data_IF_166105428835
#
_entry.id   IF_166105428835
#
_cell.length_a   1.000
_cell.length_b   1.000
_cell.length_c   1.000
_cell.angle_alpha   90.00
_cell.angle_beta   90.00
_cell.angle_gamma   90.00
#
_symmetry.space_group_name_H-M   'P 1'
#
loop_
_entity.id
_entity.type
_entity.pdbx_description
1 polymer ?
#
# COMPACT_ATOMS: atom_id res chain seq x y z
N UNK A 1 5.27 9.00 84.11
CA UNK A 1 5.57 10.06 83.09
C UNK A 1 6.37 9.65 82.06
N UNK A 2 5.96 8.93 80.46
CA UNK A 2 6.78 8.37 79.49
C UNK A 2 6.40 9.91 78.76
N UNK A 3 7.20 10.51 78.50
CA UNK A 3 7.23 11.50 77.17
C UNK A 3 6.97 11.05 75.69
N UNK A 4 5.99 10.67 74.95
CA UNK A 4 6.36 10.31 73.38
C UNK A 4 6.47 11.44 72.66
N UNK A 5 7.93 11.59 71.97
CA UNK A 5 8.18 12.20 71.26
C UNK A 5 7.78 11.96 69.97
N UNK A 6 6.93 12.61 69.20
CA UNK A 6 6.33 12.46 67.81
C UNK A 6 7.15 13.49 66.77
N UNK A 7 8.13 12.35 66.47
CA UNK A 7 8.92 12.67 64.86
C UNK A 7 7.72 12.92 63.79
N UNK A 8 7.47 14.51 63.70
CA UNK A 8 6.46 14.64 62.53
C UNK A 8 7.83 14.62 60.85
N UNK A 9 7.79 13.22 60.26
CA UNK A 9 8.24 12.95 58.59
C UNK A 9 7.99 14.36 58.27
N UNK A 10 8.52 15.21 57.51
CA UNK A 10 8.23 16.08 56.64
C UNK A 10 8.27 15.00 55.26
N UNK A 11 7.22 15.06 54.59
CA UNK A 11 7.19 14.16 53.31
C UNK A 11 7.51 15.69 51.85
N UNK A 12 8.90 15.85 51.56
CA UNK A 12 8.24 16.40 50.77
C UNK A 12 7.97 15.98 49.49
N UNK A 13 7.13 17.01 48.58
CA UNK A 13 7.15 16.05 47.60
C UNK A 13 8.42 16.43 46.64
N UNK A 14 8.61 15.34 45.81
CA UNK A 14 9.84 15.54 45.05
C UNK A 14 8.56 16.03 43.71
N UNK A 15 8.64 16.97 43.04
CA UNK A 15 8.21 17.69 42.24
C UNK A 15 9.09 17.05 41.01
N UNK A 16 8.64 16.20 40.63
CA UNK A 16 8.98 15.21 38.79
C UNK A 16 8.88 16.29 38.05
N UNK A 17 10.23 16.94 37.85
CA UNK A 17 10.35 17.88 36.65
C UNK A 17 9.54 17.06 35.68
N UNK A 18 8.64 17.04 34.83
CA UNK A 18 7.75 16.62 33.72
C UNK A 18 8.81 17.57 32.81
N UNK A 19 9.46 16.75 32.14
CA UNK A 19 10.30 16.59 31.08
C UNK A 19 9.41 16.78 30.16
N UNK A 20 8.96 17.86 29.38
CA UNK A 20 8.34 18.62 28.32
C UNK A 20 8.51 17.91 27.05
N UNK A 21 8.13 16.34 27.02
CA UNK A 21 8.03 15.52 25.90
C UNK A 21 7.37 15.79 25.04
N UNK A 22 7.38 16.93 24.40
CA UNK A 22 6.55 16.85 22.94
C UNK A 22 6.51 15.53 22.31
N UNK A 23 7.20 14.93 21.46
CA UNK A 23 7.05 13.84 20.90
C UNK A 23 6.43 12.50 21.47
N UNK A 24 5.73 12.48 22.98
CA UNK A 24 4.89 11.82 23.93
C UNK A 24 3.74 11.85 23.61
N UNK A 25 3.36 13.21 23.52
CA UNK A 25 2.14 14.21 22.83
C UNK A 25 1.71 13.93 21.57
N UNK A 26 2.84 13.42 20.64
CA UNK A 26 2.83 13.35 19.52
C UNK A 26 2.46 11.60 19.07
N UNK A 27 2.88 11.05 19.79
CA UNK A 27 2.51 9.38 19.77
C UNK A 27 1.35 9.05 20.35
N UNK A 28 1.12 9.60 21.37
CA UNK A 28 -0.42 9.66 22.08
C UNK A 28 -1.56 10.25 21.35
N UNK A 29 -1.11 11.19 20.70
CA UNK A 29 -2.17 11.92 19.24
C UNK A 29 -2.17 10.82 18.30
N UNK A 30 -0.97 10.59 17.91
CA UNK A 30 -1.21 9.43 16.65
C UNK A 30 -1.79 7.82 17.23
N UNK A 31 -1.75 7.33 18.31
CA UNK A 31 -2.28 6.04 18.81
C UNK A 31 -3.57 6.40 19.54
N UNK A 32 -4.57 7.77 19.41
CA UNK A 32 -5.68 8.14 19.82
C UNK A 32 -6.39 7.88 17.98
N UNK A 33 -5.44 8.80 17.11
CA UNK A 33 -5.81 8.72 15.86
C UNK A 33 -5.51 7.58 15.37
N UNK A 34 -5.19 6.26 15.55
CA UNK A 34 -5.07 4.64 15.16
C UNK A 34 -6.37 4.28 15.89
N UNK A 35 -6.44 4.58 16.98
CA UNK A 35 -7.64 3.58 17.67
C UNK A 35 -8.51 4.55 17.41
N UNK A 36 -9.03 5.80 16.81
CA UNK A 36 -10.15 5.95 16.63
C UNK A 36 -10.71 5.73 14.51
N UNK A 37 -9.41 5.35 13.91
CA UNK A 37 -9.13 4.92 12.74
C UNK A 37 -9.66 3.05 12.94
N UNK A 38 -9.21 2.82 14.16
CA UNK A 38 -9.39 1.21 14.13
C UNK A 38 -10.68 0.74 14.61
N UNK A 39 -11.56 2.31 15.27
CA UNK A 39 -13.09 2.04 15.38
C UNK A 39 -13.79 2.42 14.22
N UNK A 40 -13.34 2.61 12.86
CA UNK A 40 -13.95 3.23 11.93
C UNK A 40 -13.61 2.02 10.86
N UNK A 41 -14.54 1.45 10.12
CA UNK A 41 -14.75 0.16 9.27
C UNK A 41 -13.13 -0.04 8.59
N UNK A 42 -12.31 -1.24 9.16
CA UNK A 42 -11.24 -1.75 8.54
C UNK A 42 -11.08 -1.77 7.09
N UNK A 43 -12.39 -2.39 6.57
CA UNK A 43 -12.26 -2.22 5.02
C UNK A 43 -12.57 -1.04 4.33
N UNK A 44 -12.67 0.08 5.09
CA UNK A 44 -13.34 1.17 4.28
C UNK A 44 -12.84 1.95 3.11
N UNK A 45 -11.16 1.49 2.98
CA UNK A 45 -10.26 1.88 1.51
C UNK A 45 -10.74 1.14 0.66
N UNK A 46 -11.01 -0.12 1.08
CA UNK A 46 -10.96 -1.19 -0.19
C UNK A 46 -12.50 -1.36 -0.64
N UNK A 47 -13.76 -0.68 -0.14
CA UNK A 47 -15.46 -0.78 -0.40
C UNK A 47 -15.23 -0.55 -1.60
N UNK A 48 -16.70 -0.04 -1.85
CA UNK A 48 -17.34 0.49 -3.64
C UNK A 48 -16.73 1.74 -4.01
N UNK A 49 -16.06 1.17 -5.27
CA UNK A 49 -15.18 3.04 -6.01
C UNK A 49 -13.75 2.72 -5.47
N UNK A 50 -13.10 1.81 -5.02
CA UNK A 50 -11.62 1.43 -4.87
C UNK A 50 -11.11 0.75 -5.68
N UNK A 51 -12.09 -0.27 -6.92
CA UNK A 51 -11.52 -0.59 -7.88
C UNK A 51 -11.88 -0.19 -9.29
N UNK A 52 -11.21 0.87 -9.73
CA UNK A 52 -12.05 1.75 -10.82
C UNK A 52 -11.67 0.69 -12.38
N UNK A 53 -13.00 0.60 -13.16
CA UNK A 53 -13.37 -0.05 -13.95
C UNK A 53 -13.37 0.78 -15.63
N UNK A 54 -12.20 1.39 -16.89
CA UNK A 54 -12.41 1.20 -17.47
C UNK A 54 -12.34 0.93 -18.67
N UNK A 55 -13.18 0.93 -19.69
CA UNK A 55 -13.46 -0.28 -20.77
C UNK A 55 -13.90 -1.56 -20.12
N UNK A 56 -14.26 -2.03 -19.47
CA UNK A 56 -14.52 -3.36 -19.04
C UNK A 56 -13.08 -3.51 -18.28
N UNK A 57 -12.43 -3.17 -18.18
CA UNK A 57 -10.87 -3.64 -17.55
C UNK A 57 -10.44 -2.55 -16.07
N UNK A 58 -9.77 -4.14 -15.43
CA UNK A 58 -9.24 -2.95 -14.12
C UNK A 58 -7.79 -2.23 -14.49
N UNK A 59 -8.52 -1.08 -14.08
CA UNK A 59 -7.02 0.14 -14.54
C UNK A 59 -7.13 1.08 -13.29
N UNK A 60 -5.80 1.05 -12.41
CA UNK A 60 -5.66 2.46 -11.71
C UNK A 60 -5.12 3.11 -12.23
N UNK A 61 -5.52 4.30 -12.25
CA UNK A 61 -4.44 5.38 -12.85
C UNK A 61 -4.14 6.47 -11.73
N UNK A 62 -3.14 7.48 -12.03
CA UNK A 62 -2.82 8.69 -11.20
C UNK A 62 -2.08 9.59 -11.36
N UNK A 63 -2.34 10.94 -11.79
CA UNK A 63 -1.04 11.91 -12.44
C UNK A 63 -0.77 12.18 -10.43
N UNK A 64 0.68 12.59 -10.74
CA UNK A 64 2.07 13.25 -9.85
C UNK A 64 2.23 14.50 -10.42
N UNK A 65 2.11 15.58 -9.32
CA UNK A 65 2.11 16.89 -9.62
C UNK A 65 3.98 16.63 -9.26
N UNK A 66 4.81 17.57 -10.18
CA UNK A 66 6.32 17.18 -9.63
C UNK A 66 7.12 18.18 -10.39
N UNK A 67 6.72 19.96 -9.75
CA UNK A 67 7.17 21.14 -9.85
C UNK A 67 8.90 21.30 -9.53
N UNK A 68 9.55 21.85 -11.46
CA UNK A 68 10.57 21.85 -11.37
C UNK A 68 11.27 21.03 -11.76
N UNK A 69 11.12 19.46 -11.46
CA UNK A 69 11.78 18.22 -12.93
C UNK A 69 11.18 18.54 -14.16
N UNK A 70 12.39 18.04 -15.12
CA UNK A 70 11.96 17.93 -16.62
C UNK A 70 11.64 16.20 -16.60
N UNK A 71 10.83 16.57 -17.57
CA UNK A 71 10.55 14.80 -17.85
C UNK A 71 11.62 13.58 -18.23
N UNK A 72 12.72 14.41 -18.65
CA UNK A 72 13.85 13.14 -18.60
C UNK A 72 14.34 12.87 -17.54
N UNK A 73 13.82 14.14 -16.33
CA UNK A 73 14.77 14.07 -14.89
C UNK A 73 13.58 13.01 -14.68
N UNK A 74 12.45 13.30 -14.29
CA UNK A 74 11.43 12.22 -13.91
C UNK A 74 11.39 10.85 -14.60
N UNK A 75 11.34 10.71 -15.52
CA UNK A 75 12.05 9.54 -16.57
C UNK A 75 12.98 8.60 -16.02
N UNK A 76 14.01 9.09 -15.87
CA UNK A 76 15.51 8.48 -15.09
C UNK A 76 14.92 8.01 -13.63
N UNK A 77 14.65 8.68 -12.60
CA UNK A 77 13.73 8.78 -11.39
C UNK A 77 13.16 7.08 -11.30
N UNK A 78 11.80 7.52 -12.51
CA UNK A 78 11.42 6.19 -12.12
C UNK A 78 11.43 4.92 -12.94
N UNK A 79 12.44 5.33 -14.08
CA UNK A 79 13.32 3.92 -14.65
C UNK A 79 14.18 3.06 -13.83
N UNK A 80 14.87 4.29 -12.68
CA UNK A 80 15.50 3.59 -11.78
C UNK A 80 14.95 2.63 -10.66
N UNK A 81 13.69 3.30 -10.34
CA UNK A 81 12.82 2.59 -9.28
C UNK A 81 11.95 1.61 -9.91
N UNK A 82 11.35 1.33 -11.13
CA UNK A 82 11.19 0.44 -11.97
C UNK A 82 12.02 -1.05 -12.00
N UNK A 83 13.03 -0.56 -12.69
CA UNK A 83 14.32 -1.44 -12.74
C UNK A 83 14.91 -2.62 -11.31
N UNK A 84 14.73 -1.68 -10.35
CA UNK A 84 14.86 -1.70 -9.01
C UNK A 84 13.77 -3.04 -8.51
N UNK A 85 12.18 -2.33 -8.89
CA UNK A 85 11.26 -3.41 -8.37
C UNK A 85 11.26 -4.41 -9.11
N UNK A 86 12.27 -4.76 -10.44
CA UNK A 86 12.17 -6.17 -10.78
C UNK A 86 13.04 -7.23 -10.28
N UNK A 87 14.09 -6.89 -9.26
CA UNK A 87 14.96 -7.43 -8.34
C UNK A 87 14.55 -7.57 -7.56
N UNK A 88 13.23 -7.49 -6.45
CA UNK A 88 12.99 -7.36 -5.08
C UNK A 88 12.62 -9.05 -5.06
N UNK A 89 12.55 -9.39 -3.65
CA UNK A 89 13.01 -10.77 -3.44
C UNK A 89 11.51 -11.59 -3.68
N UNK A 90 10.14 -10.75 -3.89
CA UNK A 90 8.79 -11.50 -4.03
C UNK A 90 8.89 -12.03 -5.65
N UNK A 91 9.40 -11.05 -6.54
CA UNK A 91 9.51 -11.48 -8.40
C UNK A 91 9.62 -12.35 -8.19
N UNK A 92 9.10 -13.20 -9.46
CA UNK A 92 9.13 -13.85 -10.13
C UNK A 92 9.68 -14.17 -12.07
N UNK A 93 8.86 -13.23 -12.44
CA UNK A 93 9.29 -12.72 -14.07
C UNK A 93 9.15 -11.58 -14.15
N UNK A 94 9.92 -10.83 -13.69
CA UNK A 94 9.24 -9.14 -13.49
C UNK A 94 10.59 -8.69 -15.11
N UNK A 95 10.44 -7.43 -15.96
CA UNK A 95 11.03 -7.04 -16.98
C UNK A 95 10.70 -5.44 -17.02
N UNK A 96 11.48 -4.37 -17.81
CA UNK A 96 11.12 -3.39 -18.49
C UNK A 96 10.51 -4.01 -20.06
N UNK A 97 9.35 -3.14 -20.40
CA UNK A 97 8.76 -3.96 -21.45
C UNK A 97 9.20 -2.67 -22.87
N UNK A 98 8.85 -1.33 -21.81
CA UNK A 98 9.04 -0.34 -22.84
C UNK A 98 9.82 0.40 -21.90
N UNK A 99 11.10 1.03 -22.68
CA UNK A 99 12.21 2.04 -22.50
C UNK A 99 12.53 2.81 -24.06
N UNK A 100 11.43 3.71 -23.80
CA UNK A 100 11.38 5.23 -24.68
C UNK A 100 11.69 6.87 -23.60
N UNK A 101 13.12 6.49 -23.63
CA UNK A 101 13.88 7.61 -23.29
C UNK A 101 13.48 9.10 -24.18
N UNK A 102 12.72 8.63 -25.40
CA UNK A 102 12.72 10.07 -26.52
C UNK A 102 10.91 10.84 -25.91
N UNK A 103 10.21 9.98 -25.82
CA UNK A 103 8.87 10.20 -25.66
C UNK A 103 8.59 10.42 -24.25
N UNK A 104 9.89 10.06 -23.26
CA UNK A 104 9.78 9.57 -21.59
C UNK A 104 8.94 9.04 -21.48
N UNK A 105 8.79 7.30 -21.69
CA UNK A 105 7.53 6.57 -21.71
C UNK A 105 8.47 5.55 -20.91
N UNK A 106 7.81 4.76 -20.01
CA UNK A 106 8.36 3.55 -19.48
C UNK A 106 7.68 2.84 -19.23
N UNK A 107 7.61 1.27 -19.28
CA UNK A 107 6.59 0.27 -18.96
C UNK A 107 7.39 -0.86 -18.39
N UNK A 108 6.79 -1.57 -17.95
CA UNK A 108 7.09 -2.79 -16.74
C UNK A 108 5.91 -3.63 -16.98
N UNK A 109 6.67 -4.85 -17.18
CA UNK A 109 5.67 -6.65 -16.95
C UNK A 109 6.42 -7.22 -15.62
N UNK A 110 5.19 -7.04 -14.59
CA UNK A 110 5.77 -7.59 -13.25
C UNK A 110 4.84 -9.28 -12.86
N UNK A 111 5.40 -10.14 -12.36
CA UNK A 111 4.90 -11.03 -11.92
C UNK A 111 5.76 -11.47 -10.34
N UNK A 112 4.67 -11.33 -9.41
CA UNK A 112 5.70 -11.59 -8.12
C UNK A 112 4.15 -12.16 -6.91
N UNK A 113 5.11 -12.62 -6.04
CA UNK A 113 4.18 -12.96 -5.22
C UNK A 113 3.33 -12.56 -4.35
N UNK A 114 2.04 -12.27 -4.24
CA UNK A 114 1.33 -11.75 -3.08
C UNK A 114 1.19 -12.70 -2.56
N UNK A 115 1.45 -12.56 -0.88
CA UNK A 115 0.79 -13.22 0.60
C UNK A 115 0.18 -12.82 1.18
N UNK A 116 -1.34 -13.71 1.20
CA UNK A 116 -1.97 -13.41 1.91
C UNK A 116 -2.13 -13.92 3.40
N UNK A 117 -1.69 -15.04 4.15
CA UNK A 117 -1.26 -15.49 5.09
C UNK A 117 -0.18 -16.31 5.27
N UNK A 118 1.01 -15.78 5.98
CA UNK A 118 2.28 -16.96 6.29
C UNK A 118 2.03 -17.28 8.02
N UNK A 119 1.88 -18.61 7.95
CA UNK A 119 2.14 -18.95 9.58
C UNK A 119 2.99 -20.45 9.23
N UNK A 120 3.39 -20.69 10.82
CA UNK A 120 4.80 -22.20 10.35
C UNK A 120 3.96 -23.22 9.74
N UNK A 121 2.59 -23.19 9.57
CA UNK A 121 1.70 -24.63 8.90
C UNK A 121 1.47 -24.04 7.32
N UNK A 122 0.85 -22.85 7.30
CA UNK A 122 -0.12 -22.31 5.92
C UNK A 122 0.77 -21.53 5.73
N UNK A 123 0.61 -21.32 3.86
CA UNK A 123 1.09 -20.20 3.29
C UNK A 123 -0.14 -20.22 2.34
N UNK A 124 -0.73 -18.78 2.27
CA UNK A 124 -1.72 -18.57 1.06
C UNK A 124 -1.17 -17.55 0.79
N UNK A 125 -0.98 -17.82 -1.22
CA UNK A 125 -0.60 -16.97 -1.38
C UNK A 125 -0.78 -17.11 -3.24
N UNK A 126 -0.90 -16.02 -3.83
CA UNK A 126 -1.40 -16.02 -5.81
C UNK A 126 0.67 -15.34 -6.49
N UNK A 127 0.55 -15.72 -7.44
CA UNK A 127 1.21 -14.82 -8.29
C UNK A 127 0.10 -13.83 -9.01
N UNK A 128 1.03 -12.94 -8.77
CA UNK A 128 -0.09 -11.80 -8.98
C UNK A 128 0.59 -11.06 -10.02
N UNK A 129 0.13 -11.12 -11.44
CA UNK A 129 0.45 -10.45 -12.82
C UNK A 129 0.24 -9.07 -12.86
N UNK A 130 0.82 -8.03 -13.21
CA UNK A 130 0.24 -7.08 -14.17
C UNK A 130 0.89 -5.86 -14.99
N UNK A 131 0.79 -4.87 -15.31
CA UNK A 131 1.38 -3.98 -16.50
C UNK A 131 1.20 -2.95 -15.31
N UNK A 132 2.77 -1.96 -15.37
CA UNK A 132 2.58 -0.69 -14.74
C UNK A 132 3.63 0.25 -15.92
N UNK A 133 2.43 1.00 -16.18
CA UNK A 133 3.46 1.84 -17.30
C UNK A 133 3.69 3.64 -16.51
N UNK A 134 4.63 4.12 -17.05
CA UNK A 134 4.90 5.58 -16.25
C UNK A 134 5.24 6.87 -18.14
N UNK A 135 4.36 7.60 -18.24
CA UNK A 135 4.53 8.54 -18.89
C UNK A 135 4.74 9.99 -18.18
N UNK A 136 5.72 10.65 -18.59
CA UNK A 136 6.69 11.72 -18.01
C UNK A 136 6.63 12.58 -18.60
N UNK A 137 6.21 13.71 -18.37
CA UNK A 137 5.93 15.23 -18.78
C UNK A 137 6.55 16.51 -17.80
N UNK A 138 7.44 17.98 -18.43
CA UNK A 138 7.98 18.37 -17.43
C UNK A 138 6.81 18.87 -16.21
N UNK A 139 7.71 18.59 -14.87
CA UNK A 139 6.57 19.06 -14.12
C UNK A 139 5.58 18.04 -13.57
N UNK A 140 5.06 16.80 -14.12
CA UNK A 140 4.08 16.07 -14.01
C UNK A 140 4.31 14.46 -14.50
N UNK A 141 4.02 13.39 -13.74
CA UNK A 141 3.83 11.73 -14.21
C UNK A 141 2.58 11.44 -13.71
N UNK A 142 2.37 10.81 -15.15
CA UNK A 142 0.93 9.91 -15.03
C UNK A 142 1.33 8.45 -14.87
N UNK A 143 0.82 7.74 -14.37
CA UNK A 143 0.99 6.54 -13.48
C UNK A 143 -0.40 5.40 -14.11
N UNK A 144 -0.13 4.60 -14.91
CA UNK A 144 -1.41 3.28 -15.21
C UNK A 144 -1.05 1.99 -14.30
N UNK A 145 -1.93 1.49 -13.63
CA UNK A 145 -1.61 0.37 -13.34
C UNK A 145 -2.62 -0.97 -14.09
N UNK A 146 -2.47 -1.80 -14.53
CA UNK A 146 -3.57 -2.81 -14.98
C UNK A 146 -2.86 -4.14 -15.69
N UNK A 147 -3.78 -4.74 -16.62
CA UNK A 147 -3.98 -6.14 -16.88
C UNK A 147 -3.69 -6.90 -16.17
N UNK A 148 -4.44 -6.77 -14.58
CA UNK A 148 -3.94 -7.71 -13.87
C UNK A 148 -4.36 -8.70 -13.68
N UNK A 149 -3.81 -10.05 -13.54
CA UNK A 149 -3.86 -11.33 -13.23
C UNK A 149 -3.59 -11.89 -12.03
N UNK A 150 -3.98 -13.43 -11.87
CA UNK A 150 -3.45 -14.19 -10.93
C UNK A 150 -3.66 -15.58 -11.27
N UNK A 151 -2.75 -16.12 -10.39
CA UNK A 151 -2.58 -17.37 -10.83
C UNK A 151 -2.26 -17.94 -9.46
N UNK A 152 -3.78 -18.75 -8.86
CA UNK A 152 -4.05 -19.29 -7.33
C UNK A 152 -3.90 -20.64 -6.89
N UNK A 153 -3.98 -21.01 -6.45
CA UNK A 153 -3.76 -22.64 -5.95
C UNK A 153 -3.13 -23.38 -7.20
N UNK A 154 -2.09 -23.05 -7.48
CA UNK A 154 -0.63 -23.52 -8.63
C UNK A 154 -0.31 -25.20 -8.23
N UNK A 155 -0.14 -25.27 -6.80
CA UNK A 155 0.66 -26.82 -6.81
C UNK A 155 -1.21 -27.63 -6.56
N UNK A 156 -1.98 -27.38 -6.61
CA UNK A 156 -3.36 -28.31 -6.37
C UNK A 156 -4.24 -28.31 -7.67
N UNK A 157 -4.82 -27.18 -7.64
CA UNK A 157 -6.20 -26.99 -8.88
C UNK A 157 -5.79 -25.43 -9.05
N UNK A 158 -4.67 -25.36 -10.08
CA UNK A 158 -4.10 -24.19 -10.46
C UNK A 158 -5.21 -23.19 -11.10
N UNK A 159 -5.85 -22.04 -10.76
CA UNK A 159 -6.83 -21.05 -11.14
C UNK A 159 -6.21 -19.86 -11.40
N UNK A 160 -6.71 -19.64 -12.89
CA UNK A 160 -6.19 -18.26 -13.51
C UNK A 160 -7.09 -17.23 -13.52
N UNK A 161 -7.50 -16.39 -12.67
CA UNK A 161 -8.18 -15.24 -12.57
C UNK A 161 -8.03 -13.60 -13.23
N UNK A 162 -8.52 -13.35 -13.70
CA UNK A 162 -8.87 -12.08 -14.19
C UNK A 162 -9.15 -10.94 -13.37
N UNK A 163 -8.69 -9.74 -12.92
CA UNK A 163 -9.00 -8.82 -11.94
C UNK A 163 -10.75 -8.87 -12.15
N UNK A 164 -10.89 -8.64 -13.82
CA UNK A 164 -12.25 -7.83 -13.85
C UNK A 164 -13.39 -8.97 -13.06
N UNK A 165 -13.30 -10.48 -13.53
CA UNK A 165 -14.50 -10.86 -12.39
C UNK A 165 -14.07 -11.55 -11.36
N UNK A 166 -13.15 -10.54 -10.30
CA UNK A 166 -12.71 -11.12 -9.41
C UNK A 166 -12.67 -9.88 -8.00
N UNK A 167 -12.14 -8.64 -8.27
CA UNK A 167 -11.95 -7.37 -7.42
C UNK A 167 -12.69 -6.84 -8.33
N UNK A 168 -13.48 -6.68 -9.14
CA UNK A 168 -14.32 -5.14 -8.78
C UNK A 168 -15.65 -5.66 -7.67
N UNK A 169 -16.28 -4.25 -8.01
CA UNK A 169 -17.03 -4.29 -6.97
C UNK A 169 -18.50 -4.81 -6.56
N UNK A 170 -18.54 -5.27 -8.02
CA UNK A 170 -19.51 -6.76 -7.87
C UNK A 170 -19.16 -7.83 -7.33
N UNK A 171 -17.75 -8.45 -6.94
CA UNK A 171 -17.11 -9.57 -7.36
C UNK A 171 -17.01 -9.28 -6.04
N UNK A 172 -16.44 -8.25 -5.49
CA UNK A 172 -15.53 -8.39 -3.60
C UNK A 172 -16.42 -7.70 -3.17
N UNK A 173 -17.31 -6.69 -2.95
CA UNK A 173 -17.97 -6.21 -1.88
C UNK A 173 -19.43 -6.45 -2.00
N UNK A 174 -20.18 -6.91 -0.69
CA UNK A 174 -20.87 -7.52 -0.53
C UNK A 174 -22.49 -5.84 -0.76
N UNK A 175 -23.46 -6.41 -1.43
CA UNK A 175 -24.72 -5.00 -1.63
C UNK A 175 -24.94 -4.10 -0.58
N UNK A 176 -24.61 -4.00 0.73
CA UNK A 176 -24.66 -2.89 1.75
C UNK A 176 -23.36 -1.80 1.58
N UNK A 177 -22.68 -2.45 0.88
CA UNK A 177 -21.03 -1.86 0.92
C UNK A 177 -20.21 -1.76 2.02
N UNK A 178 -20.46 -2.49 2.90
CA UNK A 178 -19.66 -2.60 4.50
C UNK A 178 -18.86 -3.47 4.77
N UNK A 179 -18.88 -4.67 4.09
CA UNK A 179 -17.81 -5.56 4.29
C UNK A 179 -17.50 -5.90 2.69
N UNK A 180 -16.12 -6.42 2.44
CA UNK A 180 -15.98 -7.59 1.52
C UNK A 180 -16.27 -9.12 1.88
N UNK A 181 -16.09 -9.88 0.31
CA UNK A 181 -16.56 -11.42 0.52
C UNK A 181 -14.95 -12.11 0.96
N UNK A 182 -14.71 -12.70 1.37
CA UNK A 182 -14.00 -13.35 1.66
C UNK A 182 -12.96 -14.11 0.89
N UNK A 183 -13.27 -14.76 -0.20
CA UNK A 183 -12.59 -15.18 -0.69
C UNK A 183 -11.79 -13.50 -1.96
N UNK A 184 -12.46 -13.27 -2.50
CA UNK A 184 -12.21 -12.46 -3.26
C UNK A 184 -12.17 -11.52 -3.23
N UNK A 185 -12.35 -10.95 -1.69
CA UNK A 185 -11.76 -9.49 -0.92
C UNK A 185 -10.24 -9.61 -0.13
N UNK A 186 -10.24 -10.86 -0.46
CA UNK A 186 -8.13 -10.79 0.23
C UNK A 186 -7.14 -10.65 -0.95
N UNK A 187 -7.85 -10.90 -2.09
CA UNK A 187 -7.18 -10.28 -3.71
C UNK A 187 -7.42 -9.03 -3.46
N UNK A 188 -8.34 -8.35 -3.39
CA UNK A 188 -8.68 -6.69 -3.66
C UNK A 188 -7.75 -6.09 -2.77
N UNK A 189 -8.25 -6.42 -1.35
CA UNK A 189 -7.31 -5.38 -0.67
C UNK A 189 -5.63 -5.77 -0.94
N UNK A 190 -5.13 -6.57 -1.07
CA UNK A 190 -3.67 -6.74 -1.45
C UNK A 190 -2.77 -6.27 -2.94
N UNK A 191 -4.45 -6.28 -3.73
CA UNK A 191 -3.66 -5.43 -5.13
C UNK A 191 -4.09 -3.78 -4.83
N UNK A 192 -4.60 -3.67 -4.00
CA UNK A 192 -4.96 -2.18 -3.32
C UNK A 192 -4.08 -1.33 -2.32
N UNK A 193 -3.43 -2.64 -1.91
CA UNK A 193 -2.20 -2.19 -1.26
C UNK A 193 -0.91 -2.00 -2.15
N UNK A 194 -0.95 -2.94 -2.54
CA UNK A 194 0.45 -3.22 -3.81
C UNK A 194 0.25 -2.01 -4.80
N UNK A 195 -0.57 -1.79 -5.09
CA UNK A 195 -0.81 -0.53 -6.03
C UNK A 195 -0.77 0.62 -5.14
N UNK A 196 -1.33 0.67 -4.08
CA UNK A 196 -0.73 2.08 -3.36
C UNK A 196 0.23 2.48 -2.80
N UNK A 197 1.55 1.25 -2.38
CA UNK A 197 2.46 1.05 -2.45
C UNK A 197 3.75 1.93 -3.24
N UNK A 198 3.30 0.89 -4.74
CA UNK A 198 4.19 1.43 -5.84
C UNK A 198 3.63 2.99 -5.88
N UNK A 199 2.56 3.41 -6.48
CA UNK A 199 2.33 5.00 -6.42
C UNK A 199 2.64 5.78 -5.41
N UNK A 200 2.26 5.62 -4.10
CA UNK A 200 3.02 6.36 -2.92
C UNK A 200 4.81 6.28 -2.85
N UNK A 201 5.51 5.14 -3.62
CA UNK A 201 6.87 5.31 -3.38
C UNK A 201 7.28 6.13 -4.66
N UNK A 202 6.27 6.13 -5.63
CA UNK A 202 7.18 6.95 -7.13
C UNK A 202 6.47 8.30 -6.56
N UNK A 203 5.59 8.43 -6.06
CA UNK A 203 5.44 9.92 -5.68
C UNK A 203 6.27 10.70 -4.50
N UNK A 204 6.73 9.83 -3.76
CA UNK A 204 8.12 10.38 -2.97
C UNK A 204 9.58 10.51 -3.47
N UNK A 205 9.61 9.70 -4.44
CA UNK A 205 10.40 9.62 -5.27
C UNK A 205 10.90 11.01 -6.17
N UNK A 206 9.37 11.52 -6.88
CA UNK A 206 9.52 12.79 -7.67
C UNK A 206 9.39 14.01 -7.33
N UNK A 207 8.85 13.92 -5.96
CA UNK A 207 8.38 14.94 -4.76
C UNK A 207 10.04 15.69 -4.20
#
# INVERSE_FOLDING_TARGET
MRKILMTMLALIPLSLWAQDNTWEQAEEEQEEEEVQKAKANPNAKYLRGAVPVVDGKVLFSTTIEAPGKTAAQLYDIIKGYMTKMTREKNQINSKLVVDDAQNAVIGGSYEEWLVFKKNVISLDQTRFMYALKAKCTDGKVELELGHIRYLYEEQRDAQRIKAEGWITDDDAVNKKNTRLYPMTGKFRRKTIDRKDFIFNKIETLVK
#
